data_IF_662566141776
#
_entry.id   IF_662566141776
#
_cell.length_a   1.000
_cell.length_b   1.000
_cell.length_c   1.000
_cell.angle_alpha   90.00
_cell.angle_beta   90.00
_cell.angle_gamma   90.00
#
_symmetry.space_group_name_H-M   'P 1'
#
loop_
_entity.id
_entity.type
_entity.pdbx_description
1 polymer ?
#
# COMPACT_ATOMS: atom_id res chain seq x y z
N UNK A 1 15.88 -44.97 7.98
CA UNK A 1 15.78 -43.57 7.02
C UNK A 1 17.17 -42.69 7.16
N UNK A 2 17.46 -42.35 5.93
CA UNK A 2 18.45 -41.49 6.45
C UNK A 2 18.90 -40.47 7.50
N UNK A 3 19.50 -40.63 8.50
CA UNK A 3 19.43 -39.34 9.57
C UNK A 3 19.20 -38.25 9.36
N UNK A 4 19.50 -37.78 7.76
CA UNK A 4 19.48 -36.57 7.24
C UNK A 4 18.38 -36.01 6.96
N UNK A 5 17.71 -36.50 6.38
CA UNK A 5 16.14 -36.91 5.91
C UNK A 5 15.62 -36.29 7.30
N UNK A 6 15.48 -37.17 8.13
CA UNK A 6 14.90 -36.50 9.53
C UNK A 6 15.05 -35.26 10.10
N UNK A 7 16.49 -34.91 10.46
CA UNK A 7 17.16 -34.09 10.84
C UNK A 7 16.49 -32.79 9.56
N UNK A 8 16.53 -32.63 8.21
CA UNK A 8 16.01 -31.62 7.76
C UNK A 8 14.59 -31.40 7.42
N UNK A 9 13.76 -32.25 7.87
CA UNK A 9 12.28 -31.69 8.18
C UNK A 9 12.25 -31.72 9.81
N UNK A 10 12.90 -32.21 10.50
CA UNK A 10 12.77 -31.13 11.45
C UNK A 10 13.26 -29.88 11.50
N UNK A 11 14.60 -29.30 11.03
CA UNK A 11 15.05 -27.74 10.69
C UNK A 11 13.82 -27.24 9.96
N UNK A 12 13.19 -27.90 8.94
CA UNK A 12 11.35 -27.19 8.42
C UNK A 12 10.42 -26.61 9.26
N UNK A 13 10.66 -27.51 10.23
CA UNK A 13 9.49 -27.18 11.91
C UNK A 13 10.29 -26.56 12.41
N UNK A 14 11.34 -25.38 12.30
CA UNK A 14 11.67 -24.85 12.78
C UNK A 14 12.53 -25.14 14.33
N UNK A 15 12.95 -26.77 14.18
CA UNK A 15 13.78 -27.21 15.29
C UNK A 15 15.04 -27.68 14.45
N UNK A 16 16.07 -26.86 15.35
CA UNK A 16 17.61 -26.90 14.99
C UNK A 16 17.85 -28.18 16.37
N UNK A 17 18.43 -29.37 15.70
CA UNK A 17 18.67 -30.59 16.10
C UNK A 17 19.90 -30.16 16.90
N UNK A 18 20.94 -29.22 16.53
CA UNK A 18 22.20 -28.67 16.95
C UNK A 18 21.84 -27.62 18.00
N UNK A 19 20.89 -27.00 18.22
CA UNK A 19 20.66 -26.12 19.31
C UNK A 19 21.20 -27.09 20.57
N UNK A 20 21.35 -25.84 21.28
CA UNK A 20 21.90 -26.22 22.70
C UNK A 20 20.61 -26.53 23.99
N UNK A 21 19.43 -25.95 23.21
CA UNK A 21 18.55 -26.70 23.87
C UNK A 21 18.02 -28.29 23.43
N UNK A 22 17.50 -28.56 22.15
CA UNK A 22 17.31 -29.71 21.15
C UNK A 22 19.12 -31.11 22.17
N UNK A 23 20.01 -30.22 22.05
CA UNK A 23 20.98 -31.10 23.36
C UNK A 23 20.82 -31.36 24.37
N UNK A 24 20.13 -30.15 25.27
CA UNK A 24 19.62 -30.49 26.27
C UNK A 24 17.98 -31.80 26.57
N UNK A 25 17.33 -31.73 25.56
CA UNK A 25 16.19 -32.38 25.08
C UNK A 25 16.67 -34.42 24.99
N UNK A 26 17.85 -33.87 24.14
CA UNK A 26 18.58 -35.32 23.43
C UNK A 26 18.98 -35.98 24.92
N UNK A 27 19.91 -35.29 25.91
CA UNK A 27 20.58 -35.75 26.89
C UNK A 27 19.67 -35.93 28.09
N UNK A 28 18.00 -35.79 28.04
CA UNK A 28 16.81 -35.87 28.86
C UNK A 28 16.58 -37.20 28.33
N UNK A 29 16.63 -37.09 27.03
CA UNK A 29 16.15 -38.87 26.46
C UNK A 29 17.27 -39.95 26.60
N UNK A 30 18.04 -39.97 26.23
CA UNK A 30 19.15 -40.81 26.69
C UNK A 30 19.61 -40.93 28.32
N UNK A 31 19.20 -39.95 29.22
CA UNK A 31 19.00 -40.48 30.73
C UNK A 31 17.79 -41.47 30.86
N UNK A 32 16.82 -40.80 30.22
CA UNK A 32 15.63 -41.54 30.83
C UNK A 32 15.36 -42.87 29.71
N UNK A 33 16.12 -43.01 28.88
CA UNK A 33 16.08 -44.60 28.23
C UNK A 33 14.98 -44.91 27.28
N UNK A 34 13.61 -44.31 28.13
CA UNK A 34 12.39 -44.65 27.43
C UNK A 34 11.38 -43.47 27.44
N UNK A 35 10.26 -43.60 26.70
CA UNK A 35 9.55 -42.12 26.91
C UNK A 35 8.55 -42.15 28.41
N UNK A 36 8.81 -43.06 29.63
CA UNK A 36 8.29 -42.93 30.47
C UNK A 36 8.86 -42.99 31.77
N UNK A 37 9.91 -42.88 31.84
CA UNK A 37 10.81 -42.99 33.18
C UNK A 37 11.14 -41.68 33.49
N UNK A 38 10.83 -41.21 34.75
CA UNK A 38 11.27 -39.47 35.03
C UNK A 38 13.28 -39.83 35.53
N UNK A 39 13.55 -38.84 34.95
CA UNK A 39 14.83 -38.59 35.67
C UNK A 39 15.55 -37.24 36.36
N UNK A 40 16.42 -37.40 37.34
CA UNK A 40 16.65 -36.50 37.98
C UNK A 40 18.10 -35.46 36.94
N UNK A 41 18.33 -34.62 37.59
CA UNK A 41 18.96 -33.25 37.25
C UNK A 41 20.48 -34.27 36.68
N UNK A 42 21.17 -34.90 37.78
CA UNK A 42 22.55 -35.46 37.72
C UNK A 42 22.54 -36.11 36.50
N UNK A 43 21.63 -37.40 36.53
CA UNK A 43 21.38 -38.40 35.70
C UNK A 43 21.73 -37.42 34.08
N UNK A 44 20.65 -35.86 34.08
CA UNK A 44 20.91 -35.56 32.65
C UNK A 44 22.25 -34.67 32.37
N UNK A 45 23.15 -34.51 33.43
CA UNK A 45 23.99 -33.68 33.44
C UNK A 45 25.00 -34.80 32.64
N UNK A 46 24.76 -35.83 33.21
CA UNK A 46 26.47 -37.29 33.22
C UNK A 46 25.70 -37.70 31.28
N UNK A 47 24.69 -37.60 31.00
CA UNK A 47 24.13 -37.72 29.69
C UNK A 47 24.39 -36.54 28.46
N UNK A 48 24.38 -34.95 29.44
CA UNK A 48 24.72 -33.96 28.05
C UNK A 48 26.31 -34.36 28.24
N UNK A 49 27.03 -34.38 29.19
CA UNK A 49 28.35 -34.27 29.19
C UNK A 49 28.73 -34.79 27.96
N UNK A 50 28.41 -36.35 28.07
CA UNK A 50 28.57 -37.29 27.08
C UNK A 50 28.41 -36.66 25.46
N UNK A 51 27.33 -36.15 24.78
CA UNK A 51 26.86 -36.18 23.95
C UNK A 51 27.69 -34.76 23.35
N UNK A 52 27.90 -33.55 24.17
CA UNK A 52 28.11 -31.87 24.08
C UNK A 52 29.99 -32.11 23.90
N UNK A 53 30.20 -32.85 24.82
CA UNK A 53 31.93 -32.86 25.47
C UNK A 53 32.22 -31.26 25.74
N UNK A 54 31.71 -31.16 26.32
CA UNK A 54 31.52 -29.07 27.18
C UNK A 54 30.48 -29.31 28.09
N UNK A 55 30.87 -28.59 29.46
CA UNK A 55 30.17 -28.41 30.66
C UNK A 55 29.91 -27.21 30.68
N UNK A 56 28.23 -27.27 30.70
CA UNK A 56 27.30 -25.84 31.03
C UNK A 56 27.14 -25.77 32.26
N UNK A 57 26.57 -24.47 32.53
CA UNK A 57 26.77 -24.24 34.10
C UNK A 57 24.97 -24.33 34.39
N UNK A 58 24.77 -24.74 35.63
CA UNK A 58 23.93 -25.28 36.30
C UNK A 58 22.50 -24.51 35.81
N UNK A 59 22.47 -22.99 36.18
CA UNK A 59 21.58 -22.15 35.81
C UNK A 59 21.28 -22.40 34.09
N UNK A 60 22.51 -22.52 33.35
CA UNK A 60 21.88 -22.88 31.85
C UNK A 60 20.86 -23.88 31.85
N UNK A 61 21.67 -24.91 32.60
CA UNK A 61 20.44 -26.15 32.27
C UNK A 61 19.65 -25.75 32.74
N UNK A 62 18.68 -25.57 34.15
CA UNK A 62 17.56 -25.26 34.91
C UNK A 62 16.47 -24.59 33.55
N UNK A 63 17.81 -23.03 33.18
CA UNK A 63 16.70 -22.56 32.19
C UNK A 63 16.23 -23.08 30.76
N UNK A 64 16.85 -24.00 30.19
CA UNK A 64 16.63 -24.49 28.88
C UNK A 64 15.68 -26.30 29.40
N UNK A 65 15.50 -26.32 30.09
CA UNK A 65 14.62 -27.53 30.51
C UNK A 65 13.50 -26.39 30.91
N UNK A 66 13.12 -26.04 31.71
CA UNK A 66 12.13 -24.50 30.94
C UNK A 66 11.66 -24.35 30.25
N UNK A 67 12.50 -23.99 29.49
CA UNK A 67 12.29 -23.78 27.97
C UNK A 67 11.60 -24.63 27.33
N UNK A 68 11.96 -26.15 27.51
CA UNK A 68 11.50 -26.96 27.28
C UNK A 68 9.90 -27.68 27.30
N UNK A 69 9.65 -27.15 28.26
CA UNK A 69 8.66 -27.64 29.57
C UNK A 69 7.74 -26.29 28.93
N UNK A 70 7.69 -25.53 28.82
CA UNK A 70 6.75 -24.20 28.18
C UNK A 70 6.51 -24.81 26.82
N UNK A 71 7.26 -25.05 26.02
CA UNK A 71 7.17 -25.93 24.44
C UNK A 71 6.48 -27.30 24.71
N UNK A 72 6.42 -27.65 25.67
CA UNK A 72 5.48 -29.16 25.63
C UNK A 72 6.41 -30.21 25.90
N UNK A 73 7.56 -30.10 25.43
CA UNK A 73 8.57 -31.80 24.97
C UNK A 73 9.22 -32.12 26.43
N UNK A 74 8.83 -31.42 27.70
CA UNK A 74 9.09 -32.31 28.67
C UNK A 74 8.06 -31.91 29.74
N UNK A 75 8.37 -32.68 30.75
CA UNK A 75 7.50 -32.20 32.52
C UNK A 75 8.32 -32.08 33.20
N UNK A 76 7.76 -31.47 33.95
CA UNK A 76 8.88 -30.97 35.30
C UNK A 76 8.09 -31.77 36.78
N UNK A 77 8.36 -32.18 37.64
CA UNK A 77 7.86 -32.83 38.85
C UNK A 77 8.26 -31.96 40.12
N UNK A 78 7.43 -30.95 39.92
CA UNK A 78 8.50 -30.02 41.42
C UNK A 78 7.52 -30.56 42.47
N UNK A 79 7.06 -31.63 42.74
CA UNK A 79 6.32 -32.25 44.07
C UNK A 79 7.26 -33.09 44.54
N UNK A 80 8.18 -33.82 43.81
CA UNK A 80 8.80 -34.38 44.17
C UNK A 80 10.71 -34.11 44.56
N UNK A 81 11.23 -34.05 45.75
CA UNK A 81 12.93 -33.71 45.84
C UNK A 81 13.46 -35.08 46.39
N UNK A 82 14.53 -34.76 44.71
CA UNK A 82 14.70 -33.79 43.85
C UNK A 82 14.04 -33.73 42.47
N UNK A 83 13.68 -32.66 41.97
CA UNK A 83 12.63 -32.50 40.83
C UNK A 83 13.33 -33.49 39.80
N UNK A 84 12.27 -34.14 39.10
CA UNK A 84 12.16 -35.09 38.02
C UNK A 84 11.40 -34.61 36.71
N UNK A 85 12.27 -35.33 35.56
CA UNK A 85 11.99 -34.32 34.22
C UNK A 85 11.61 -36.30 33.91
N UNK A 86 10.33 -36.05 33.02
CA UNK A 86 9.67 -36.80 32.19
C UNK A 86 9.48 -36.62 30.82
N UNK A 87 9.54 -37.16 29.96
CA UNK A 87 9.49 -37.11 28.57
C UNK A 87 7.63 -37.86 28.09
N UNK A 88 6.66 -37.57 27.17
CA UNK A 88 6.15 -38.17 27.01
C UNK A 88 5.58 -38.28 25.80
N UNK A 89 5.24 -39.63 24.87
CA UNK A 89 5.30 -39.62 23.14
C UNK A 89 3.73 -38.56 23.10
N UNK A 90 3.08 -38.52 23.95
CA UNK A 90 1.75 -37.41 23.55
C UNK A 90 2.19 -36.32 23.82
N UNK A 91 3.40 -35.76 24.35
CA UNK A 91 3.70 -34.41 24.66
C UNK A 91 4.63 -33.88 23.65
N UNK A 92 5.51 -34.88 23.80
CA UNK A 92 6.15 -34.82 22.21
C UNK A 92 5.28 -34.03 20.94
N UNK A 93 4.47 -35.32 20.49
CA UNK A 93 3.86 -34.98 19.82
C UNK A 93 2.79 -33.81 19.29
N UNK A 94 2.36 -33.36 20.45
CA UNK A 94 1.79 -31.83 20.66
C UNK A 94 2.61 -30.85 20.52
N UNK A 95 3.54 -31.16 21.24
CA UNK A 95 4.71 -29.84 20.83
C UNK A 95 5.09 -29.57 19.57
N UNK A 96 5.65 -30.97 18.77
CA UNK A 96 5.46 -30.88 16.98
C UNK A 96 4.34 -30.75 16.44
N UNK A 97 3.19 -30.74 16.55
CA UNK A 97 2.13 -30.24 16.28
C UNK A 97 2.05 -28.55 16.81
N UNK A 98 1.95 -28.18 17.44
CA UNK A 98 2.30 -27.12 17.99
C UNK A 98 3.20 -25.87 17.26
N UNK A 99 4.46 -26.24 17.16
CA UNK A 99 5.57 -26.08 16.35
C UNK A 99 5.38 -25.63 14.61
N UNK A 100 4.86 -26.62 13.95
CA UNK A 100 3.90 -27.29 12.79
C UNK A 100 3.15 -25.59 12.37
N UNK A 101 1.94 -25.70 13.71
CA UNK A 101 0.84 -25.08 13.59
C UNK A 101 1.50 -23.21 13.49
N UNK A 102 2.27 -22.86 14.19
CA UNK A 102 3.04 -21.73 14.06
C UNK A 102 4.07 -21.70 13.20
N UNK A 103 4.85 -22.59 12.30
CA UNK A 103 5.23 -22.02 11.06
C UNK A 103 4.46 -22.38 9.93
N UNK A 104 3.36 -22.92 9.86
CA UNK A 104 2.89 -22.77 9.22
C UNK A 104 1.72 -21.51 8.83
N UNK A 105 1.51 -20.58 9.79
CA UNK A 105 0.81 -19.57 10.44
C UNK A 105 2.02 -18.44 9.60
N UNK A 106 3.08 -18.53 10.06
CA UNK A 106 4.29 -17.81 9.41
C UNK A 106 4.44 -17.53 8.13
N UNK A 107 4.66 -18.67 7.74
CA UNK A 107 4.73 -18.74 6.01
C UNK A 107 3.48 -18.76 5.52
N UNK A 108 2.07 -18.71 5.65
CA UNK A 108 1.14 -18.14 4.93
C UNK A 108 1.10 -16.62 5.56
N UNK A 109 1.63 -15.78 6.31
CA UNK A 109 1.81 -14.73 6.49
C UNK A 109 2.66 -14.38 5.71
N UNK A 110 3.79 -14.79 5.24
CA UNK A 110 4.90 -14.17 4.32
C UNK A 110 4.36 -14.59 3.31
N UNK A 111 3.51 -15.38 2.26
CA UNK A 111 2.80 -15.85 1.05
C UNK A 111 2.33 -14.19 0.80
N UNK A 112 1.44 -14.35 1.98
CA UNK A 112 0.58 -12.86 1.95
C UNK A 112 1.18 -11.72 1.77
N UNK A 113 2.31 -11.06 2.22
CA UNK A 113 3.23 -10.46 2.10
C UNK A 113 3.63 -10.21 0.82
N UNK A 114 4.25 -11.59 0.18
CA UNK A 114 4.68 -11.35 -0.99
C UNK A 114 3.52 -10.79 -2.32
N UNK A 115 2.57 -11.78 -1.93
CA UNK A 115 1.36 -11.81 -2.60
C UNK A 115 1.45 -10.01 -2.95
N UNK A 116 0.94 -9.72 -2.06
CA UNK A 116 0.84 -8.14 -1.68
C UNK A 116 1.57 -7.30 -2.66
N UNK A 117 3.00 -7.34 -2.45
CA UNK A 117 4.01 -6.84 -2.77
C UNK A 117 3.99 -7.13 -4.44
N UNK A 118 3.49 -8.19 -4.90
CA UNK A 118 3.59 -8.95 -6.21
C UNK A 118 2.45 -8.34 -7.02
N UNK A 119 1.00 -7.95 -6.25
CA UNK A 119 0.01 -7.46 -6.83
C UNK A 119 0.28 -5.81 -6.78
N UNK A 120 0.86 -5.11 -5.98
CA UNK A 120 1.56 -3.56 -6.28
C UNK A 120 2.13 -3.69 -7.40
N UNK A 121 3.23 -4.56 -7.84
CA UNK A 121 4.26 -4.22 -8.46
C UNK A 121 3.35 -4.58 -9.83
N UNK A 122 3.16 -5.60 -9.94
CA UNK A 122 1.52 -6.05 -11.60
C UNK A 122 0.77 -4.37 -11.83
N UNK A 123 0.21 -3.73 -10.88
CA UNK A 123 -0.39 -2.52 -11.18
C UNK A 123 0.23 -1.47 -11.54
N UNK A 124 1.66 -1.17 -11.50
CA UNK A 124 2.34 -0.29 -11.49
C UNK A 124 3.19 -0.69 -12.79
N UNK A 125 2.28 0.59 -13.90
CA UNK A 125 3.14 0.67 -15.36
C UNK A 125 4.74 1.09 -15.29
N UNK A 126 5.27 0.70 -16.74
CA UNK A 126 6.18 0.84 -16.74
C UNK A 126 6.46 2.33 -16.77
N UNK A 127 5.37 2.80 -17.56
CA UNK A 127 5.67 4.46 -17.25
C UNK A 127 5.77 5.42 -16.33
N UNK A 128 5.07 4.54 -15.35
CA UNK A 128 4.91 5.56 -14.10
C UNK A 128 6.81 5.43 -13.47
N UNK A 129 6.56 4.01 -13.49
CA UNK A 129 8.39 3.71 -13.05
C UNK A 129 9.71 4.75 -13.88
N UNK A 130 9.18 4.94 -15.36
CA UNK A 130 9.89 5.62 -15.90
C UNK A 130 9.99 7.16 -15.09
N UNK A 131 9.47 7.95 -15.20
CA UNK A 131 8.37 9.19 -14.80
C UNK A 131 9.14 9.44 -13.13
N UNK A 132 8.70 8.38 -12.52
CA UNK A 132 9.69 8.15 -11.04
C UNK A 132 11.38 7.99 -10.92
N UNK A 133 11.79 7.49 -11.77
CA UNK A 133 13.63 7.56 -12.00
C UNK A 133 13.44 8.68 -12.67
N UNK A 134 12.79 9.12 -13.60
CA UNK A 134 13.16 10.94 -14.01
C UNK A 134 13.26 11.98 -13.26
N UNK A 135 12.36 11.79 -12.18
CA UNK A 135 12.21 12.87 -10.81
C UNK A 135 13.04 12.55 -10.37
N UNK A 136 13.22 11.36 -9.77
CA UNK A 136 14.39 11.22 -9.26
C UNK A 136 15.99 11.46 -9.48
N UNK A 137 16.34 11.06 -11.02
CA UNK A 137 17.56 11.56 -11.80
C UNK A 137 18.19 12.95 -11.86
N UNK A 138 16.82 13.80 -12.12
CA UNK A 138 17.04 14.88 -12.54
C UNK A 138 16.57 16.24 -11.60
N UNK A 139 16.53 15.49 -10.47
CA UNK A 139 15.79 16.39 -9.10
C UNK A 139 14.80 17.46 -9.91
N UNK A 140 13.81 17.66 -8.82
CA UNK A 140 12.12 17.71 -8.41
C UNK A 140 12.53 19.36 -8.26
N UNK A 141 13.66 20.73 -9.38
CA UNK A 141 13.79 22.04 -9.38
C UNK A 141 12.15 22.63 -10.19
N UNK A 142 12.06 23.58 -9.36
CA UNK A 142 10.92 24.22 -9.12
C UNK A 142 11.06 25.43 -10.29
N UNK A 143 9.83 25.04 -11.19
CA UNK A 143 9.43 26.39 -12.26
C UNK A 143 9.48 27.55 -11.15
N UNK A 144 10.14 28.51 -11.58
CA UNK A 144 9.71 29.76 -10.96
C UNK A 144 9.61 30.71 -11.38
N UNK A 145 9.45 30.88 -13.07
CA UNK A 145 9.15 31.74 -13.48
C UNK A 145 8.07 31.14 -14.54
N UNK A 146 6.99 31.73 -14.97
CA UNK A 146 6.26 31.42 -16.29
C UNK A 146 7.00 31.34 -17.78
N UNK A 147 6.68 30.54 -18.40
CA UNK A 147 7.50 29.72 -19.21
C UNK A 147 6.19 28.43 -20.48
N UNK A 148 6.04 28.62 -21.41
CA UNK A 148 5.19 27.69 -22.18
C UNK A 148 6.22 26.28 -22.23
N UNK A 149 5.42 25.64 -22.26
CA UNK A 149 5.88 23.85 -22.03
C UNK A 149 5.30 23.41 -23.24
N UNK A 150 6.15 22.56 -24.08
CA UNK A 150 6.00 21.45 -25.54
C UNK A 150 5.79 20.53 -25.45
N UNK A 151 5.19 19.49 -25.86
CA UNK A 151 4.94 17.81 -25.59
C UNK A 151 3.90 17.81 -25.03
N UNK A 152 3.08 16.40 -25.07
CA UNK A 152 2.05 15.97 -24.53
C UNK A 152 2.57 15.37 -22.92
N UNK A 153 3.79 14.70 -22.97
CA UNK A 153 4.61 14.08 -21.75
C UNK A 153 4.85 15.68 -20.87
N UNK A 154 5.78 16.76 -21.43
CA UNK A 154 6.23 17.54 -21.00
C UNK A 154 4.80 18.27 -20.36
N UNK A 155 3.68 18.19 -21.07
CA UNK A 155 2.72 19.30 -20.20
C UNK A 155 2.45 18.16 -18.87
N UNK A 156 2.38 17.00 -19.04
CA UNK A 156 1.36 15.75 -18.04
C UNK A 156 2.58 15.59 -17.03
N UNK A 157 3.79 15.98 -17.16
CA UNK A 157 4.59 16.04 -16.39
C UNK A 157 4.80 16.82 -15.22
N UNK A 158 4.72 18.58 -15.85
CA UNK A 158 4.59 19.13 -15.18
C UNK A 158 3.29 19.57 -14.17
N UNK A 159 2.43 19.18 -15.33
CA UNK A 159 0.67 19.32 -14.07
C UNK A 159 1.67 18.39 -12.89
N UNK A 160 1.94 16.96 -12.79
CA UNK A 160 2.25 16.46 -11.71
C UNK A 160 3.07 16.81 -10.79
N UNK A 161 3.98 17.88 -11.39
CA UNK A 161 5.35 18.20 -10.38
C UNK A 161 4.71 19.22 -9.90
N UNK A 162 4.35 20.19 -10.44
CA UNK A 162 3.89 21.45 -9.96
C UNK A 162 2.88 21.96 -9.22
N UNK A 163 1.74 20.90 -9.75
CA UNK A 163 0.29 21.03 -8.82
C UNK A 163 0.46 19.76 -7.89
N UNK A 164 0.04 18.60 -8.40
CA UNK A 164 -0.12 17.47 -8.05
C UNK A 164 0.63 17.14 -6.37
N UNK A 165 2.74 17.03 -7.01
CA UNK A 165 3.35 16.83 -6.08
C UNK A 165 3.95 18.03 -4.75
N UNK A 166 3.77 19.39 -5.77
CA UNK A 166 4.31 20.32 -4.50
C UNK A 166 2.95 20.66 -3.74
N UNK A 167 1.71 20.04 -3.71
CA UNK A 167 0.34 20.79 -2.91
C UNK A 167 0.39 20.04 -1.76
N UNK A 168 0.55 20.70 -0.67
CA UNK A 168 0.47 20.41 0.76
C UNK A 168 -1.06 20.09 1.60
N UNK A 169 -0.97 19.67 2.39
CA UNK A 169 -2.72 19.46 2.93
C UNK A 169 -3.15 21.25 3.21
N UNK A 170 -4.51 21.45 3.38
CA UNK A 170 -4.65 22.87 2.99
C UNK A 170 -4.74 23.28 2.10
N UNK A 171 -3.97 23.27 0.87
CA UNK A 171 -3.45 23.94 -0.18
C UNK A 171 -5.58 23.12 -1.14
N UNK A 172 -5.49 24.07 -2.19
CA UNK A 172 -6.61 24.23 -3.08
C UNK A 172 -6.43 23.97 -4.87
N UNK A 173 -6.19 22.58 -5.32
CA UNK A 173 -6.50 22.86 -6.78
C UNK A 173 -7.90 23.03 -7.13
N UNK A 174 -7.76 23.81 -8.51
CA UNK A 174 -8.73 23.81 -9.35
C UNK A 174 -8.58 23.40 -10.73
N UNK A 175 -9.23 22.47 -11.11
CA UNK A 175 -9.25 21.59 -12.61
C UNK A 175 -10.42 22.24 -13.26
N UNK A 176 -10.17 23.09 -14.39
CA UNK A 176 -11.16 22.74 -15.19
C UNK A 176 -11.04 22.23 -16.65
N UNK A 177 -11.72 20.73 -16.64
CA UNK A 177 -11.35 19.90 -17.95
C UNK A 177 -12.05 19.59 -18.63
N UNK A 178 -12.01 18.54 -19.58
CA UNK A 178 -13.35 18.32 -20.66
C UNK A 178 -13.69 16.66 -20.05
N UNK A 179 -14.82 16.41 -19.82
CA UNK A 179 -15.75 15.51 -19.04
C UNK A 179 -14.30 13.86 -19.82
N UNK A 180 -14.33 14.21 -20.81
CA UNK A 180 -13.40 13.19 -21.91
C UNK A 180 -12.02 12.80 -21.72
N UNK A 181 -10.95 13.90 -20.38
CA UNK A 181 -10.32 13.20 -19.93
C UNK A 181 -10.30 12.24 -18.89
N UNK A 182 -11.84 12.40 -18.25
CA UNK A 182 -11.99 10.60 -17.07
C UNK A 182 -12.24 9.79 -17.94
N UNK A 183 -12.47 10.05 -19.04
CA UNK A 183 -12.77 8.74 -19.89
C UNK A 183 -11.85 7.85 -20.36
N UNK A 184 -10.91 8.07 -19.98
CA UNK A 184 -9.66 7.01 -20.76
C UNK A 184 -8.75 6.19 -19.36
N UNK A 185 -9.77 6.98 -18.48
CA UNK A 185 -9.01 5.62 -16.85
C UNK A 185 -7.46 5.74 -16.79
N UNK A 186 -7.25 4.68 -16.28
CA UNK A 186 -5.41 4.24 -16.59
C UNK A 186 -5.08 4.27 -17.85
N UNK A 187 -5.25 4.73 -19.14
CA UNK A 187 -4.86 4.96 -20.32
C UNK A 187 -3.90 6.26 -20.09
N UNK A 188 -2.81 6.41 -21.30
CA UNK A 188 -1.98 7.72 -20.83
C UNK A 188 -2.51 8.65 -20.64
N UNK A 189 -3.54 8.78 -21.20
CA UNK A 189 -4.62 10.18 -20.60
C UNK A 189 -4.43 10.64 -19.12
N UNK A 190 -5.14 9.55 -18.15
CA UNK A 190 -5.39 9.46 -16.86
C UNK A 190 -4.76 9.70 -15.82
N UNK A 191 -2.98 9.33 -16.21
CA UNK A 191 -2.07 9.24 -14.86
C UNK A 191 -2.18 10.76 -14.38
N UNK A 192 -2.84 11.87 -14.86
CA UNK A 192 -2.48 12.94 -14.63
C UNK A 192 -3.44 13.41 -13.69
N UNK A 193 -4.79 13.20 -13.92
CA UNK A 193 -5.75 13.46 -13.68
C UNK A 193 -6.07 12.29 -12.22
N UNK A 194 -5.94 11.12 -12.23
CA UNK A 194 -4.99 10.20 -10.91
C UNK A 194 -4.76 10.93 -10.18
N UNK A 195 -3.22 11.85 -10.62
CA UNK A 195 -2.26 12.09 -9.21
C UNK A 195 -2.96 13.03 -8.77
N UNK A 196 -3.61 14.20 -9.19
CA UNK A 196 -4.05 15.01 -8.76
C UNK A 196 -5.07 14.80 -7.69
N UNK A 197 -6.05 13.70 -8.48
CA UNK A 197 -7.03 13.08 -7.21
C UNK A 197 -6.37 13.03 -5.85
N UNK A 198 -5.38 11.83 -6.16
CA UNK A 198 -4.77 11.17 -4.95
C UNK A 198 -3.91 11.93 -4.11
N UNK A 199 -3.75 14.05 -4.33
CA UNK A 199 -3.10 14.39 -4.00
C UNK A 199 -4.54 14.79 -2.69
N UNK A 200 -6.14 14.84 -2.78
CA UNK A 200 -7.01 14.83 -1.85
C UNK A 200 -7.24 13.92 -0.46
N UNK A 201 -6.39 12.58 -1.34
CA UNK A 201 -6.11 11.88 0.34
C UNK A 201 -5.12 12.75 0.95
N UNK A 202 -4.12 13.20 0.78
CA UNK A 202 -3.23 13.55 1.67
C UNK A 202 -3.69 15.30 2.43
N UNK A 203 -4.87 15.45 1.94
CA UNK A 203 -5.55 16.65 2.70
C UNK A 203 -5.74 17.98 1.78
N UNK A 204 -5.24 17.65 0.27
CA UNK A 204 -5.32 18.72 -0.97
C UNK A 204 -6.64 18.80 -0.63
N UNK A 205 -7.30 20.24 -1.14
CA UNK A 205 -8.76 20.30 -1.64
C UNK A 205 -8.59 20.45 -3.51
N UNK A 206 -9.23 19.52 -3.84
CA UNK A 206 -9.38 19.18 -5.30
C UNK A 206 -10.29 19.17 -5.67
N UNK A 207 -10.76 20.50 -6.83
CA UNK A 207 -12.55 20.76 -7.58
C UNK A 207 -11.99 20.81 -8.93
N UNK A 208 -12.64 19.43 -9.66
CA UNK A 208 -12.56 19.37 -10.50
C UNK A 208 -14.18 19.86 -11.15
N UNK A 209 -13.88 20.83 -12.16
CA UNK A 209 -15.02 21.22 -13.03
C UNK A 209 -14.88 20.36 -14.49
N UNK A 210 -15.70 20.23 -15.04
CA UNK A 210 -15.62 19.40 -16.47
C UNK A 210 -16.82 19.75 -17.08
N UNK A 211 -16.17 19.75 -17.92
CA UNK A 211 -17.08 20.09 -19.39
C UNK A 211 -17.12 19.52 -20.41
N UNK A 212 -18.77 19.18 -20.86
CA UNK A 212 -19.14 18.42 -22.50
C UNK A 212 -17.78 18.62 -23.71
N UNK A 213 -17.24 17.40 -24.84
CA UNK A 213 -16.94 18.15 -25.89
C UNK A 213 -18.24 18.45 -26.48
N UNK A 214 -18.11 19.71 -27.47
CA UNK A 214 -18.74 19.99 -28.49
C UNK A 214 -20.34 20.02 -28.55
N UNK A 215 -21.00 20.19 -29.58
CA UNK A 215 -22.48 19.88 -29.52
C UNK A 215 -23.37 18.80 -28.64
N UNK A 216 -22.38 18.00 -27.89
CA UNK A 216 -22.87 17.39 -27.41
C UNK A 216 -23.41 17.49 -25.76
N UNK A 217 -25.06 17.96 -25.76
CA UNK A 217 -25.41 17.90 -24.62
C UNK A 217 -25.51 16.97 -23.60
N UNK A 218 -24.49 17.12 -22.36
CA UNK A 218 -24.23 16.21 -21.18
C UNK A 218 -25.80 15.20 -20.97
N UNK A 219 -25.58 14.13 -21.59
CA UNK A 219 -26.88 12.76 -21.32
C UNK A 219 -26.18 11.97 -20.00
N UNK A 220 -27.12 11.69 -19.45
CA UNK A 220 -26.53 10.81 -18.21
C UNK A 220 -25.66 9.34 -18.37
N UNK A 221 -26.33 9.02 -19.99
CA UNK A 221 -25.71 7.57 -20.07
C UNK A 221 -23.80 8.12 -20.90
N UNK A 222 -23.80 9.30 -21.22
CA UNK A 222 -22.48 9.21 -21.86
C UNK A 222 -21.41 10.06 -20.22
N UNK A 223 -22.41 10.33 -19.26
CA UNK A 223 -21.53 10.57 -18.12
C UNK A 223 -21.45 9.16 -17.27
N UNK A 224 -22.32 8.36 -17.43
CA UNK A 224 -22.03 6.99 -17.00
C UNK A 224 -20.69 6.03 -17.50
N UNK A 225 -20.59 6.22 -18.90
CA UNK A 225 -20.07 5.99 -19.77
C UNK A 225 -18.11 6.20 -19.02
N UNK A 226 -18.44 7.45 -19.00
CA UNK A 226 -17.03 8.36 -18.09
C UNK A 226 -16.62 8.13 -16.65
N UNK A 227 -17.60 7.77 -15.83
CA UNK A 227 -17.35 8.36 -14.83
C UNK A 227 -17.57 6.08 -14.22
N UNK A 228 -18.37 5.39 -14.65
CA UNK A 228 -18.23 3.79 -14.32
C UNK A 228 -16.67 3.47 -14.32
N UNK A 229 -15.54 3.72 -14.62
CA UNK A 229 -14.33 3.30 -15.03
C UNK A 229 -13.60 3.88 -12.93
N UNK A 230 -14.33 4.73 -12.65
CA UNK A 230 -13.89 5.57 -11.74
C UNK A 230 -14.61 5.70 -10.61
N UNK A 231 -15.66 5.07 -10.76
CA UNK A 231 -16.47 4.65 -9.17
C UNK A 231 -15.67 4.74 -7.97
N UNK A 232 -14.83 3.77 -7.98
CA UNK A 232 -14.36 2.91 -6.38
C UNK A 232 -13.60 4.05 -5.88
N UNK A 233 -12.98 5.06 -7.03
CA UNK A 233 -11.84 6.19 -6.75
C UNK A 233 -12.88 7.41 -5.90
N UNK A 234 -13.82 7.69 -6.63
CA UNK A 234 -15.43 8.53 -5.84
C UNK A 234 -15.77 8.21 -5.12
N UNK A 235 -15.98 7.09 -4.90
CA UNK A 235 -16.56 6.36 -3.53
C UNK A 235 -15.33 7.06 -2.35
N UNK A 236 -14.15 5.85 -2.92
CA UNK A 236 -13.11 6.76 -1.58
C UNK A 236 -12.61 8.29 -1.60
N UNK A 237 -13.00 8.84 -2.49
CA UNK A 237 -12.64 10.19 -2.25
C UNK A 237 -13.73 10.96 -1.70
N UNK A 238 -15.18 10.72 -1.75
CA UNK A 238 -16.30 11.69 -1.14
C UNK A 238 -15.68 10.99 0.64
N UNK A 239 -15.14 9.89 0.72
CA UNK A 239 -14.84 9.84 2.66
C UNK A 239 -13.93 10.96 2.91
N UNK A 240 -13.27 11.26 2.18
CA UNK A 240 -12.22 12.24 2.34
C UNK A 240 -12.82 13.69 2.54
N UNK A 241 -13.83 13.87 1.86
CA UNK A 241 -14.42 15.39 2.04
C UNK A 241 -13.41 16.09 1.05
N UNK A 242 -12.71 16.03 0.55
CA UNK A 242 -11.44 16.87 -0.03
C UNK A 242 -11.30 16.82 -1.46
N UNK A 243 -12.14 16.17 -1.66
CA UNK A 243 -12.19 15.79 -3.54
C UNK A 243 -13.92 16.01 -4.30
N UNK A 244 -13.75 17.14 -4.78
CA UNK A 244 -15.40 17.35 -5.05
C UNK A 244 -15.21 17.83 -7.03
N UNK A 245 -16.37 16.85 -7.03
CA UNK A 245 -16.23 17.10 -8.62
C UNK A 245 -17.66 17.39 -9.22
N UNK A 246 -17.62 18.43 -9.80
CA UNK A 246 -19.11 19.16 -10.98
C UNK A 246 -18.60 18.79 -12.37
N UNK A 247 -20.44 19.17 -12.86
CA UNK A 247 -19.91 19.31 -14.16
C UNK A 247 -20.96 20.73 -14.91
N UNK A 248 -20.32 21.12 -15.72
CA UNK A 248 -21.27 22.09 -16.80
C UNK A 248 -22.36 21.60 -17.41
N UNK A 249 -23.81 22.38 -17.81
CA UNK A 249 -24.55 21.75 -18.16
C UNK A 249 -24.50 21.80 -20.05
N UNK A 250 -23.51 22.89 -20.25
CA UNK A 250 -23.01 23.50 -21.68
C UNK A 250 -22.03 23.29 -21.94
N UNK A 251 -21.32 23.13 -22.79
CA UNK A 251 -20.25 22.93 -23.78
C UNK A 251 -19.60 24.67 -23.05
N UNK A 252 -18.30 24.83 -22.70
CA UNK A 252 -17.94 26.48 -22.23
C UNK A 252 -16.91 26.58 -23.60
N UNK A 253 -16.63 28.10 -24.17
CA UNK A 253 -15.72 28.22 -24.82
C UNK A 253 -14.91 28.81 -24.45
N UNK A 254 -14.14 27.92 -22.91
CA UNK A 254 -13.10 28.67 -22.44
C UNK A 254 -11.70 27.85 -22.63
N UNK A 255 -10.54 28.16 -22.10
CA UNK A 255 -9.43 27.74 -22.39
C UNK A 255 -9.40 26.36 -20.98
N UNK A 256 -8.88 25.13 -20.45
CA UNK A 256 -8.71 24.30 -19.74
C UNK A 256 -7.86 24.98 -18.80
N UNK A 257 -7.53 24.85 -17.59
CA UNK A 257 -7.16 25.37 -16.58
C UNK A 257 -6.80 24.39 -15.24
N UNK A 258 -5.73 24.28 -15.24
CA UNK A 258 -5.41 23.86 -13.63
C UNK A 258 -4.70 25.06 -12.63
N UNK A 259 -5.23 24.72 -11.52
CA UNK A 259 -5.04 26.12 -10.66
C UNK A 259 -4.17 25.40 -9.42
N UNK A 260 -3.39 26.11 -8.65
CA UNK A 260 -2.84 25.60 -7.31
C UNK A 260 -3.05 27.12 -6.24
N UNK A 261 -3.99 27.07 -5.31
CA UNK A 261 -4.46 28.39 -4.84
C UNK A 261 -4.61 29.50 -5.52
N UNK A 262 -3.87 30.36 -5.47
CA UNK A 262 -3.73 31.74 -5.91
C UNK A 262 -2.61 31.99 -6.67
N UNK A 263 -1.42 30.87 -6.83
CA UNK A 263 -0.02 31.03 -6.60
C UNK A 263 0.80 31.11 -8.21
N UNK A 264 -0.08 29.88 -8.79
CA UNK A 264 -0.21 29.36 -10.41
C UNK A 264 -1.16 28.68 -11.04
N UNK A 265 -0.96 29.06 -12.30
CA UNK A 265 -1.84 28.57 -13.27
C UNK A 265 -1.16 27.70 -14.48
N UNK A 266 -1.47 26.42 -14.57
CA UNK A 266 -1.23 26.31 -15.99
C UNK A 266 -2.45 25.92 -16.81
N UNK A 267 -2.53 27.09 -18.08
CA UNK A 267 -3.02 27.14 -19.22
C UNK A 267 -2.76 26.38 -20.24
N UNK A 268 -3.92 25.34 -20.88
CA UNK A 268 -3.71 24.98 -22.20
C UNK A 268 -4.02 25.19 -23.29
N UNK A 269 -3.18 26.13 -24.55
CA UNK A 269 -2.91 26.81 -25.21
C UNK A 269 -3.57 25.91 -26.60
N UNK A 270 -4.26 24.89 -26.56
CA UNK A 270 -4.97 23.98 -27.19
C UNK A 270 -6.05 23.56 -27.19
N UNK A 271 -6.96 23.67 -28.05
CA UNK A 271 -8.64 22.79 -27.72
C UNK A 271 -8.66 21.24 -27.92
N UNK A 272 -7.22 20.95 -28.12
CA UNK A 272 -6.91 19.28 -28.56
C UNK A 272 -7.10 18.70 -27.17
N UNK A 273 -7.79 17.88 -27.19
CA UNK A 273 -8.21 16.53 -26.41
C UNK A 273 -7.07 16.38 -25.63
N UNK A 274 -5.92 15.86 -26.31
CA UNK A 274 -4.49 15.85 -25.99
C UNK A 274 -3.83 17.23 -26.06
N UNK A 275 -3.05 17.88 -25.04
CA UNK A 275 -2.41 19.14 -25.41
C UNK A 275 -0.91 18.82 -25.18
N UNK A 276 -0.56 19.03 -26.33
CA UNK A 276 0.71 18.92 -26.46
C UNK A 276 1.34 20.43 -26.05
N UNK A 277 1.08 21.67 -26.12
CA UNK A 277 1.17 23.01 -25.16
C UNK A 277 0.04 23.72 -24.28
N UNK A 278 1.36 24.04 -23.21
CA UNK A 278 0.64 24.98 -22.23
C UNK A 278 1.04 25.90 -21.62
N UNK A 279 1.01 27.05 -20.94
CA UNK A 279 1.62 28.09 -20.14
C UNK A 279 1.19 27.68 -19.21
N UNK A 280 2.53 27.57 -18.28
CA UNK A 280 2.36 27.59 -16.97
C UNK A 280 3.06 29.04 -16.55
N UNK A 281 2.01 29.80 -15.58
CA UNK A 281 2.00 31.11 -15.17
C UNK A 281 2.23 31.35 -13.39
N UNK A 282 3.03 32.04 -13.27
CA UNK A 282 2.89 32.50 -11.91
C UNK A 282 1.86 33.91 -11.66
N UNK A 283 1.42 33.62 -9.85
CA UNK A 283 1.13 34.96 -9.86
C UNK A 283 1.85 36.76 -9.76
N UNK A 284 3.65 36.08 -9.54
CA UNK A 284 4.49 36.77 -10.05
C UNK A 284 4.56 37.99 -10.94
N UNK A 285 4.43 36.99 -11.91
CA UNK A 285 4.21 37.36 -13.53
C UNK A 285 2.90 37.97 -14.26
N UNK A 286 1.99 37.01 -14.30
CA UNK A 286 0.77 37.62 -14.25
C UNK A 286 -0.36 37.15 -12.83
N UNK A 287 -0.57 38.31 -12.14
CA UNK A 287 -1.80 38.06 -11.61
C UNK A 287 -3.04 38.69 -11.85
N UNK A 288 -3.19 39.37 -12.59
CA UNK A 288 -4.28 39.88 -13.05
C UNK A 288 -5.67 38.73 -14.06
N UNK A 289 -4.47 37.64 -14.93
CA UNK A 289 -5.09 36.39 -15.76
C UNK A 289 -5.18 35.28 -14.80
N UNK A 290 -4.45 35.26 -13.49
CA UNK A 290 -5.04 34.10 -12.19
C UNK A 290 -6.11 34.70 -12.06
N UNK A 291 -6.55 35.56 -11.61
CA UNK A 291 -7.48 35.94 -10.72
C UNK A 291 -8.76 35.88 -12.04
N UNK A 292 -8.73 36.42 -13.07
CA UNK A 292 -9.62 35.89 -13.89
C UNK A 292 -9.94 34.86 -14.13
N UNK A 293 -9.08 33.95 -14.48
CA UNK A 293 -9.34 32.35 -14.50
C UNK A 293 -9.76 31.61 -13.27
N UNK A 294 -9.59 32.44 -11.91
CA UNK A 294 -9.91 31.82 -10.81
C UNK A 294 -11.83 32.17 -10.86
N UNK A 295 -11.96 33.64 -11.13
CA UNK A 295 -13.25 34.03 -11.07
C UNK A 295 -13.94 33.31 -12.15
N UNK A 296 -14.19 33.49 -12.68
CA UNK A 296 -13.98 32.22 -13.93
C UNK A 296 -14.74 30.61 -13.59
N UNK A 297 -13.42 30.17 -13.04
CA UNK A 297 -14.10 28.61 -12.32
C UNK A 297 -15.25 28.68 -11.22
N UNK A 298 -14.58 29.77 -10.21
CA UNK A 298 -15.97 29.80 -9.67
C UNK A 298 -17.13 30.05 -9.76
N UNK A 299 -17.56 30.71 -10.56
CA UNK A 299 -18.47 31.37 -11.40
C UNK A 299 -19.27 29.88 -11.84
N UNK A 300 -18.67 29.57 -12.69
CA UNK A 300 -19.31 27.95 -12.77
C UNK A 300 -18.91 26.94 -12.12
N UNK A 301 -18.24 26.48 -10.84
CA UNK A 301 -18.46 26.07 -10.32
C UNK A 301 -19.64 26.13 -9.64
N UNK A 302 -19.78 27.20 -8.90
CA UNK A 302 -21.42 27.28 -8.58
C UNK A 302 -22.87 27.05 -9.11
N UNK A 303 -22.37 26.99 -10.58
CA UNK A 303 -23.74 26.78 -11.80
C UNK A 303 -23.73 25.08 -11.81
N UNK A 304 -22.44 24.60 -11.29
CA UNK A 304 -21.89 22.95 -12.13
C UNK A 304 -22.98 22.40 -11.22
N UNK A 305 -23.10 21.01 -11.72
CA UNK A 305 -24.05 20.01 -11.69
C UNK A 305 -23.17 18.96 -10.50
N UNK A 306 -23.23 18.56 -9.20
CA UNK A 306 -22.40 17.44 -8.73
C UNK A 306 -22.56 16.36 -9.36
N UNK A 307 -21.62 15.62 -9.21
CA UNK A 307 -21.24 14.16 -9.74
C UNK A 307 -22.10 13.12 -8.86
N UNK A 308 -21.74 13.76 -7.50
CA UNK A 308 -22.58 12.57 -6.74
C UNK A 308 -24.09 12.51 -6.93
N UNK A 309 -24.30 13.93 -7.22
CA UNK A 309 -26.41 13.63 -7.23
C UNK A 309 -26.49 12.65 -8.26
N UNK A 310 -25.05 12.78 -9.22
CA UNK A 310 -25.70 12.18 -10.48
C UNK A 310 -25.93 10.80 -10.53
N UNK A 311 -24.56 10.32 -10.04
CA UNK A 311 -24.37 8.88 -9.70
C UNK A 311 -25.57 8.36 -8.56
N UNK A 312 -26.11 9.06 -7.15
CA UNK A 312 -27.32 8.80 -6.24
C UNK A 312 -29.03 8.16 -7.65
N UNK A 313 -28.84 9.67 -8.17
CA UNK A 313 -29.96 9.26 -9.48
C UNK A 313 -29.67 8.27 -10.25
N UNK A 314 -28.98 7.55 -10.47
CA UNK A 314 -28.62 6.30 -11.49
C UNK A 314 -28.60 5.45 -10.73
N UNK A 315 -28.40 5.10 -9.71
CA UNK A 315 -28.34 3.79 -8.88
C UNK A 315 -29.67 3.30 -8.37
N UNK A 316 -30.65 4.57 -7.85
CA UNK A 316 -31.77 4.37 -7.98
C UNK A 316 -32.78 4.43 -9.09
N UNK A 317 -32.33 4.61 -10.05
CA UNK A 317 -32.65 4.08 -11.32
C UNK A 317 -32.83 2.53 -11.98
N UNK A 318 -31.91 2.05 -11.27
CA UNK A 318 -31.24 0.37 -11.66
C UNK A 318 -31.80 -0.62 -10.73
N UNK A 319 -32.16 0.20 -9.59
CA UNK A 319 -33.43 -0.57 -8.27
C UNK A 319 -34.86 -0.69 -8.99
N UNK A 320 -35.41 -0.04 -9.79
CA UNK A 320 -36.79 -0.34 -10.60
C UNK A 320 -36.61 -1.14 -11.52
#
# INVERSE_FOLDING_TARGET
MSSKKFQSNLEKLGIDTTSSEMQVFRAVLLAAGCTSRSVNYDEIVRSLEEIANKRYTKAYIYRRLNDLEEQGFITIDTIHTPRTYSITETGVAKALETKRKVKLADHLTKKQEVTTKLNRLKSVKSQELALMLHKQLVGAQSIEKSLVIEGIENVRSNIIREFADKAEAGDLIRVLGHVSTLAEGLGPGGVTELRLIQSGFRGVKVQGLLTPVESEKLNLNLMAGHLTPMVEVFEQATKTGNIQLRFTPEPIKTYRIICLNEDKMLLYLTHAKESDVAALIHRSDNPGLINDAIKTFDELWESGIDVLDILKKMLQKKSS
#
